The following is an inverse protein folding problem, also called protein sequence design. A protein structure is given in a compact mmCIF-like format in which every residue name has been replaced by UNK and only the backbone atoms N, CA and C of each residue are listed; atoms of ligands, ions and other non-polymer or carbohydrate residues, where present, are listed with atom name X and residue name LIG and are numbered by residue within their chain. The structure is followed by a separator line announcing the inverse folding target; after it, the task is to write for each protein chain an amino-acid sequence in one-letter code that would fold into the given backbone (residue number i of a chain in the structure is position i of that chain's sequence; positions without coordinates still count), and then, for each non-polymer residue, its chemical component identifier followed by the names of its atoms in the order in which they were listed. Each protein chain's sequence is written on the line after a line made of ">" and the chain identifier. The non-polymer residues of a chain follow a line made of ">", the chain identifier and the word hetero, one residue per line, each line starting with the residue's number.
data_IF_404469667566
#
_entry.id   IF_404469667566
#
_cell.length_a   1.000
_cell.length_b   1.000
_cell.length_c   1.000
_cell.angle_alpha   90.00
_cell.angle_beta   90.00
_cell.angle_gamma   90.00
#
_symmetry.space_group_name_H-M   'P 1'
#
loop_
_entity.id
_entity.type
_entity.pdbx_description
1 polymer ?
#
# COMPACT_ATOMS: atom_id res chain seq x y z
N UNK A 1 -23.66 24.97 13.03
CA UNK A 1 -22.32 24.27 12.92
C UNK A 1 -22.56 22.90 12.25
N UNK A 2 -22.01 22.62 11.30
CA UNK A 2 -22.26 21.07 10.87
C UNK A 2 -21.54 19.88 11.36
N UNK A 3 -22.06 19.23 11.77
CA UNK A 3 -21.14 17.73 12.43
C UNK A 3 -20.14 17.83 12.02
N UNK A 4 -20.24 18.05 10.44
CA UNK A 4 -18.56 17.92 10.17
C UNK A 4 -17.81 18.50 9.53
N UNK A 5 -18.21 20.12 10.82
CA UNK A 5 -17.03 21.07 10.81
C UNK A 5 -16.41 21.01 11.79
N UNK A 6 -16.89 20.07 12.93
CA UNK A 6 -16.41 20.25 13.95
C UNK A 6 -15.60 19.33 13.96
N UNK A 7 -15.25 18.05 13.63
CA UNK A 7 -14.77 17.14 13.41
C UNK A 7 -13.43 17.80 12.41
N UNK A 8 -13.24 18.40 11.55
CA UNK A 8 -12.42 18.57 10.43
C UNK A 8 -11.26 19.04 11.49
N UNK A 9 -11.11 20.15 11.88
CA UNK A 9 -9.83 20.69 12.83
C UNK A 9 -9.35 19.10 13.77
N UNK A 10 -9.44 18.62 14.09
CA UNK A 10 -9.08 17.62 15.16
C UNK A 10 -8.54 16.60 13.69
N UNK A 11 -9.47 16.05 13.26
CA UNK A 11 -8.27 15.52 11.99
C UNK A 11 -7.38 15.60 11.36
N UNK A 12 -7.13 16.99 11.29
CA UNK A 12 -5.98 17.73 10.68
C UNK A 12 -5.22 17.70 11.73
N UNK A 13 -5.37 18.16 12.97
CA UNK A 13 -4.01 17.99 13.86
C UNK A 13 -3.80 16.41 13.63
N UNK A 14 -4.45 15.72 14.21
CA UNK A 14 -4.05 14.31 14.09
C UNK A 14 -3.38 13.47 12.84
N UNK A 15 -3.55 14.05 11.55
CA UNK A 15 -3.22 13.78 10.67
C UNK A 15 -1.68 14.44 10.24
N UNK A 16 -1.50 15.12 11.08
CA UNK A 16 -0.32 15.95 11.37
C UNK A 16 0.30 15.61 12.61
N UNK A 17 0.26 15.11 13.33
CA UNK A 17 0.68 14.05 14.38
C UNK A 17 1.34 12.86 14.26
N UNK A 18 0.37 12.16 13.26
CA UNK A 18 0.54 10.93 12.20
C UNK A 18 2.11 11.26 11.53
N UNK A 19 1.79 12.26 11.04
CA UNK A 19 3.20 12.36 9.94
C UNK A 19 4.83 12.72 10.43
N UNK A 20 4.30 14.00 11.18
CA UNK A 20 5.31 14.46 11.96
C UNK A 20 6.23 13.92 13.13
N UNK A 21 5.21 13.84 14.28
CA UNK A 21 5.56 13.17 15.11
C UNK A 21 5.85 11.81 15.59
N UNK A 22 4.95 10.96 15.00
CA UNK A 22 4.73 9.40 14.35
C UNK A 22 5.50 8.91 13.10
N UNK A 23 6.13 9.77 12.40
CA UNK A 23 6.43 9.38 11.27
C UNK A 23 6.03 8.24 10.20
N UNK A 24 4.57 8.68 10.34
CA UNK A 24 4.08 8.03 9.08
C UNK A 24 4.07 8.15 7.96
N UNK A 25 3.84 7.21 6.92
CA UNK A 25 4.14 7.75 5.53
C UNK A 25 2.90 8.34 5.17
N UNK A 26 3.32 9.26 3.89
CA UNK A 26 2.04 9.79 3.25
C UNK A 26 0.75 9.05 3.10
N UNK A 27 1.20 8.09 2.25
CA UNK A 27 -0.10 7.26 2.10
C UNK A 27 -0.98 6.62 2.90
N UNK A 28 -0.20 6.15 4.69
CA UNK A 28 -0.87 6.08 5.86
C UNK A 28 -1.63 7.14 5.72
N UNK A 29 -1.19 8.77 6.18
CA UNK A 29 -1.87 9.69 6.82
C UNK A 29 -3.48 9.96 5.73
N UNK A 30 -2.88 9.58 4.03
CA UNK A 30 -4.02 9.63 3.21
C UNK A 30 -4.93 8.32 3.63
N UNK A 31 -4.65 7.02 3.80
CA UNK A 31 -5.89 6.09 3.84
C UNK A 31 -6.51 7.14 5.22
N UNK A 32 -5.51 6.96 6.09
CA UNK A 32 -6.45 7.54 7.60
C UNK A 32 -7.74 8.71 7.32
N UNK A 33 -7.13 9.79 6.40
CA UNK A 33 -7.87 10.88 6.30
C UNK A 33 -9.16 10.37 5.23
N UNK A 34 -9.41 9.41 4.56
CA UNK A 34 -10.33 9.40 3.91
C UNK A 34 -11.24 8.19 5.34
N UNK A 35 -10.46 7.22 5.76
CA UNK A 35 -11.23 6.92 6.73
C UNK A 35 -12.01 7.69 7.81
N UNK A 36 -11.75 8.45 8.01
CA UNK A 36 -11.74 9.45 9.61
C UNK A 36 -13.35 10.73 8.35
N UNK A 37 -13.18 10.83 7.27
CA UNK A 37 -14.43 10.84 5.90
C UNK A 37 -15.59 10.46 6.14
N UNK A 38 -15.06 8.56 6.25
CA UNK A 38 -16.24 8.07 6.10
C UNK A 38 -17.10 7.94 7.10
N UNK A 39 -16.56 8.02 8.38
CA UNK A 39 -16.71 8.32 9.59
C UNK A 39 -17.78 9.61 10.21
N UNK A 40 -17.11 10.51 9.98
CA UNK A 40 -17.48 12.16 10.01
C UNK A 40 -18.98 12.16 9.51
N UNK A 41 -18.95 12.12 8.13
CA UNK A 41 -19.85 11.52 7.37
C UNK A 41 -21.06 10.74 8.13
N UNK A 42 -20.80 9.20 8.37
CA UNK A 42 -22.17 8.74 9.04
C UNK A 42 -22.12 9.39 10.37
N UNK A 43 -21.44 9.85 11.23
CA UNK A 43 -21.68 10.60 12.96
C UNK A 43 -22.92 11.80 11.71
N UNK A 44 -22.02 12.52 11.03
CA UNK A 44 -23.07 13.54 10.32
C UNK A 44 -25.05 13.21 10.33
N UNK A 45 -24.95 12.34 9.27
CA UNK A 45 -26.36 11.45 9.02
C UNK A 45 -26.84 11.35 10.37
N UNK A 46 -26.17 11.45 10.99
CA UNK A 46 -26.92 10.92 12.54
C UNK A 46 -27.17 12.01 13.53
N UNK A 47 -26.60 13.35 13.35
CA UNK A 47 -26.62 14.57 13.84
C UNK A 47 -25.67 14.40 15.55
N UNK A 48 -24.74 13.73 15.22
CA UNK A 48 -23.73 13.03 16.20
C UNK A 48 -22.36 13.58 16.57
N UNK A 49 -22.26 14.29 17.79
CA UNK A 49 -20.88 15.09 17.89
C UNK A 49 -19.99 13.95 18.32
N UNK A 50 -18.52 14.33 17.40
CA UNK A 50 -17.86 12.99 17.44
C UNK A 50 -17.03 12.75 19.18
N UNK A 51 -16.93 13.31 19.43
CA UNK A 51 -16.48 14.25 21.32
C UNK A 51 -17.72 13.09 22.01
N UNK A 52 -18.93 13.20 21.69
CA UNK A 52 -20.18 12.12 22.62
C UNK A 52 -20.02 10.60 22.04
N UNK A 53 -19.01 10.41 21.38
CA UNK A 53 -19.24 9.09 20.44
C UNK A 53 -19.14 8.06 22.06
N UNK A 54 -19.72 7.29 22.11
CA UNK A 54 -20.09 5.62 23.09
C UNK A 54 -19.64 4.22 22.08
N UNK A 55 -19.03 3.26 22.74
CA UNK A 55 -18.51 2.20 21.78
C UNK A 55 -19.91 1.32 21.46
N UNK A 56 -20.70 1.65 21.67
CA UNK A 56 -22.37 1.39 20.93
C UNK A 56 -22.50 1.89 19.15
N UNK A 57 -21.82 3.17 19.23
CA UNK A 57 -21.74 3.80 17.78
C UNK A 57 -20.99 2.99 17.10
N UNK A 58 -19.63 2.74 17.76
CA UNK A 58 -18.74 2.07 16.93
C UNK A 58 -19.05 0.53 16.64
N UNK A 59 -20.02 0.28 16.95
CA UNK A 59 -20.32 -1.08 16.79
C UNK A 59 -21.40 -0.69 16.09
N UNK A 60 -22.35 0.24 16.15
CA UNK A 60 -23.51 0.31 15.21
C UNK A 60 -22.39 0.88 13.53
N UNK A 61 -21.43 1.69 13.81
CA UNK A 61 -20.47 2.01 12.44
C UNK A 61 -20.05 0.32 11.66
N UNK A 62 -19.61 -0.34 12.55
CA UNK A 62 -19.13 -1.98 11.98
C UNK A 62 -20.43 -2.38 11.40
N UNK A 63 -21.31 -2.45 11.86
CA UNK A 63 -22.68 -3.30 11.26
C UNK A 63 -23.22 -2.15 9.88
N UNK A 64 -23.21 -1.06 10.04
CA UNK A 64 -23.77 -0.10 9.03
C UNK A 64 -22.61 -0.32 7.95
N UNK A 65 -21.28 -1.00 7.98
CA UNK A 65 -20.37 -1.18 7.06
C UNK A 65 -20.29 -2.22 6.19
N UNK A 66 -20.48 -3.43 7.48
CA UNK A 66 -20.52 -5.39 6.82
C UNK A 66 -22.16 -5.25 6.19
N UNK A 67 -22.95 -4.98 6.65
CA UNK A 67 -24.41 -5.53 6.48
C UNK A 67 -25.07 -4.45 5.22
N UNK A 68 -25.60 -3.10 5.71
CA UNK A 68 -25.65 -2.21 5.03
C UNK A 68 -24.64 -1.88 3.30
N UNK A 69 -23.73 -1.51 3.50
CA UNK A 69 -22.59 -1.23 2.38
C UNK A 69 -21.72 -2.49 1.64
N UNK A 70 -21.68 -3.94 2.33
CA UNK A 70 -21.21 -4.59 2.25
C UNK A 70 -19.40 -4.76 2.44
N UNK A 71 -19.10 -4.01 3.13
CA UNK A 71 -17.75 -3.62 3.17
C UNK A 71 -16.91 -5.23 3.73
N UNK A 72 -15.42 -5.45 3.24
CA UNK A 72 -15.03 -6.50 3.61
C UNK A 72 -14.27 -6.70 5.14
N UNK A 73 -14.47 -7.51 5.76
CA UNK A 73 -14.16 -7.43 7.68
C UNK A 73 -12.58 -7.26 7.57
N UNK A 74 -11.72 -7.19 6.37
CA UNK A 74 -10.45 -6.62 6.58
C UNK A 74 -10.35 -5.14 6.51
N UNK A 75 -11.28 -4.18 5.73
CA UNK A 75 -11.52 -3.02 5.25
C UNK A 75 -12.29 -2.54 6.59
N UNK A 76 -13.13 -2.95 7.13
CA UNK A 76 -13.63 -2.61 8.33
C UNK A 76 -12.49 -2.63 9.38
N UNK A 77 -12.01 -3.72 9.62
CA UNK A 77 -10.89 -3.61 10.77
C UNK A 77 -10.03 -2.70 10.93
N UNK A 78 -9.38 -2.53 9.59
CA UNK A 78 -8.18 -1.02 9.34
C UNK A 78 -8.95 0.01 9.49
N UNK A 79 -10.51 0.12 9.35
CA UNK A 79 -10.89 1.82 9.61
C UNK A 79 -11.49 1.51 11.14
N UNK A 80 -11.91 0.67 11.87
CA UNK A 80 -12.02 0.21 12.98
C UNK A 80 -10.54 0.74 14.00
N UNK A 81 -9.64 0.05 13.29
CA UNK A 81 -7.65 0.44 13.84
C UNK A 81 -7.42 2.21 13.57
N UNK A 82 -7.75 2.80 12.41
CA UNK A 82 -7.60 3.95 12.03
C UNK A 82 -8.48 5.13 13.05
N UNK A 83 -9.91 4.40 13.29
CA UNK A 83 -10.32 5.41 14.87
C UNK A 83 -10.03 5.08 16.17
N UNK A 84 -9.37 3.80 16.49
CA UNK A 84 -8.64 3.62 17.75
C UNK A 84 -7.43 4.77 17.74
N UNK A 85 -6.62 4.52 16.64
CA UNK A 85 -5.48 5.66 16.86
C UNK A 85 -5.90 6.81 16.67
N UNK A 86 -7.58 7.40 16.32
CA UNK A 86 -7.93 8.82 16.42
C UNK A 86 -8.04 9.23 17.87
N UNK A 87 -9.14 7.99 18.55
CA UNK A 87 -9.57 8.33 19.59
C UNK A 87 -8.46 8.13 20.59
N UNK A 88 -7.29 7.85 20.47
CA UNK A 88 -6.47 7.36 21.81
C UNK A 88 -5.90 8.89 21.53
N UNK A 89 -5.46 9.22 20.75
CA UNK A 89 -4.82 10.58 20.64
C UNK A 89 -5.85 11.60 20.75
N UNK A 90 -7.24 12.10 20.63
CA UNK A 90 -8.03 13.09 21.24
C UNK A 90 -7.96 12.86 22.39
N UNK A 91 -7.79 11.78 23.23
CA UNK A 91 -8.10 11.70 24.49
C UNK A 91 -6.44 12.03 25.37
N UNK A 92 -5.78 11.35 24.83
CA UNK A 92 -4.01 11.87 25.24
C UNK A 92 -3.77 13.60 25.04
N UNK A 93 -4.77 13.97 23.80
CA UNK A 93 -4.60 15.30 24.20
C UNK A 93 -5.66 15.99 25.06
N UNK A 94 -6.46 15.48 25.75
CA UNK A 94 -7.45 15.86 26.61
C UNK A 94 -8.98 16.35 26.17
N UNK A 95 -8.76 16.36 24.31
CA UNK A 95 -10.31 16.93 23.90
C UNK A 95 -11.63 15.70 24.43
N UNK A 96 -10.91 14.42 25.06
CA UNK A 96 -11.73 13.56 25.22
C UNK A 96 -11.75 13.13 26.44
N UNK A 97 -12.59 12.41 27.07
CA UNK A 97 -12.44 11.88 28.34
C UNK A 97 -12.23 10.84 28.46
N UNK A 98 -12.61 9.81 26.99
CA UNK A 98 -12.82 8.43 27.26
C UNK A 98 -12.15 8.00 25.87
N UNK A 99 -12.35 6.68 25.79
CA UNK A 99 -11.92 6.01 24.34
C UNK A 99 -13.12 5.38 23.84
N UNK A 100 -14.05 5.80 22.97
CA UNK A 100 -15.17 4.53 22.64
C UNK A 100 -14.64 3.72 21.77
N UNK A 101 -13.48 3.02 21.41
CA UNK A 101 -13.17 2.16 20.99
C UNK A 101 -12.60 1.51 21.25
N UNK A 102 -11.65 1.36 22.53
CA UNK A 102 -11.27 0.33 23.29
C UNK A 102 -12.19 -1.08 23.43
N UNK A 103 -13.72 -0.87 23.66
CA UNK A 103 -13.99 -1.86 24.21
C UNK A 103 -14.56 -2.35 22.75
N UNK A 104 -15.13 -1.79 21.81
CA UNK A 104 -15.54 -2.30 20.00
C UNK A 104 -14.86 -3.45 19.47
N UNK A 105 -15.67 -4.51 19.42
CA UNK A 105 -15.42 -5.72 18.69
C UNK A 105 -15.26 -5.40 17.48
N UNK A 106 -13.76 -6.17 17.01
CA UNK A 106 -13.34 -6.36 15.73
C UNK A 106 -14.16 -7.36 14.89
N UNK A 107 -14.20 -7.31 13.77
CA UNK A 107 -14.85 -8.67 12.89
C UNK A 107 -14.04 -9.33 12.47
N UNK A 108 -14.24 -10.43 12.70
CA UNK A 108 -13.73 -11.87 12.41
C UNK A 108 -13.08 -12.18 11.36
N UNK A 109 -11.56 -11.90 10.86
CA UNK A 109 -10.94 -12.13 9.21
C UNK A 109 -10.88 -13.80 9.49
N UNK A 110 -11.78 -13.92 7.79
CA UNK A 110 -11.38 -15.54 7.84
C UNK A 110 -10.10 -16.07 7.62
N UNK A 111 -8.83 -16.50 8.15
CA UNK A 111 -7.75 -17.18 7.76
C UNK A 111 -7.94 -17.33 6.05
N UNK A 112 -6.77 -17.03 4.99
CA UNK A 112 -7.04 -16.83 3.63
C UNK A 112 -5.78 -17.79 3.85
N UNK A 113 -5.60 -19.33 2.86
CA UNK A 113 -4.66 -19.69 2.18
C UNK A 113 -4.04 -18.58 1.55
N UNK A 114 -2.67 -18.05 1.04
CA UNK A 114 -1.77 -17.52 0.27
C UNK A 114 -2.24 -18.03 -0.96
N UNK A 115 -2.75 -17.22 -2.43
CA UNK A 115 -2.87 -18.18 -3.44
C UNK A 115 -1.33 -17.25 -4.31
N UNK A 116 -0.59 -18.17 -5.06
CA UNK A 116 0.69 -17.96 -5.50
C UNK A 116 0.93 -18.72 -6.44
N UNK A 117 1.22 -18.43 -7.73
CA UNK A 117 1.51 -18.81 -9.18
C UNK A 117 2.37 -20.26 -9.27
N UNK A 118 2.12 -21.29 -9.29
CA UNK A 118 2.31 -22.44 -9.97
C UNK A 118 3.32 -21.99 -10.98
N UNK A 119 4.56 -23.24 -10.77
CA UNK A 119 5.81 -23.06 -11.79
C UNK A 119 4.86 -22.81 -13.25
N UNK A 120 4.08 -23.21 -13.23
CA UNK A 120 3.49 -23.72 -15.27
C UNK A 120 3.08 -22.16 -15.50
N UNK A 121 2.34 -21.44 -14.37
CA UNK A 121 1.69 -20.58 -14.53
C UNK A 121 2.67 -19.17 -14.79
N UNK A 122 3.75 -19.31 -13.69
CA UNK A 122 5.13 -18.10 -13.57
C UNK A 122 5.81 -18.21 -15.25
N UNK A 123 5.89 -19.61 -16.06
CA UNK A 123 6.31 -19.99 -16.85
C UNK A 123 5.51 -19.09 -17.78
N UNK A 124 4.11 -19.39 -18.17
CA UNK A 124 3.34 -18.89 -18.68
C UNK A 124 3.58 -17.09 -18.84
N UNK A 125 3.56 -16.66 -17.95
CA UNK A 125 3.41 -14.89 -17.61
C UNK A 125 4.88 -14.78 -17.75
N UNK A 126 6.09 -15.51 -17.65
CA UNK A 126 7.25 -14.69 -18.49
C UNK A 126 7.36 -15.14 -19.74
N UNK A 127 6.50 -15.97 -20.17
CA UNK A 127 6.69 -16.56 -22.03
C UNK A 127 5.47 -15.08 -22.65
N UNK A 128 4.74 -15.03 -21.97
CA UNK A 128 3.70 -13.67 -22.10
C UNK A 128 4.22 -12.17 -22.29
N UNK A 129 5.16 -11.95 -21.18
CA UNK A 129 6.07 -10.95 -21.21
C UNK A 129 7.24 -10.71 -22.23
N UNK A 130 7.80 -12.02 -22.50
CA UNK A 130 9.04 -12.12 -23.43
C UNK A 130 8.60 -12.15 -25.10
N UNK A 131 7.22 -12.73 -25.50
CA UNK A 131 6.56 -12.68 -26.62
C UNK A 131 6.57 -11.10 -27.38
N UNK A 132 7.54 -10.64 -27.93
CA UNK A 132 7.27 -9.17 -28.66
C UNK A 132 6.84 -9.61 -29.44
N UNK A 133 5.90 -10.65 -30.38
CA UNK A 133 5.34 -10.75 -31.57
C UNK A 133 3.92 -10.39 -31.31
N UNK A 134 3.45 -10.61 -30.17
CA UNK A 134 2.20 -9.88 -29.60
C UNK A 134 2.09 -8.38 -29.25
N UNK A 135 2.90 -7.69 -29.67
CA UNK A 135 3.03 -6.30 -29.34
C UNK A 135 1.88 -5.76 -30.84
N UNK A 136 0.90 -5.10 -30.47
CA UNK A 136 0.03 -4.30 -31.46
C UNK A 136 0.87 -3.29 -32.22
N UNK A 137 0.58 -3.84 -33.19
CA UNK A 137 1.26 -3.10 -34.44
C UNK A 137 0.49 -1.56 -34.19
N UNK A 138 1.37 -0.38 -34.14
CA UNK A 138 1.01 1.22 -34.42
C UNK A 138 0.40 1.04 -35.28
N UNK A 139 -0.77 2.27 -35.58
CA UNK A 139 -1.62 2.47 -36.58
C UNK A 139 -0.90 2.40 -37.94
N UNK A 140 0.11 2.42 -37.83
CA UNK A 140 1.20 2.94 -39.05
C UNK A 140 1.75 1.86 -39.58
N UNK A 141 1.32 0.23 -38.98
CA UNK A 141 2.00 -1.16 -38.73
C UNK A 141 3.12 -1.60 -38.69
N UNK A 142 3.91 -0.43 -38.24
CA UNK A 142 5.46 -0.85 -37.44
C UNK A 142 4.85 -0.81 -35.96
N UNK A 143 6.08 -1.79 -35.26
CA UNK A 143 5.96 -2.23 -33.99
C UNK A 143 6.90 -0.97 -33.31
N UNK A 144 5.55 -0.67 -32.27
CA UNK A 144 6.82 1.00 -32.16
C UNK A 144 8.24 0.64 -31.11
N UNK A 145 9.03 1.24 -31.45
CA UNK A 145 10.57 1.21 -30.59
C UNK A 145 9.89 1.54 -28.94
N UNK A 146 9.40 2.59 -28.53
CA UNK A 146 8.53 2.48 -27.67
C UNK A 146 8.63 1.61 -26.99
N UNK A 147 7.34 0.71 -27.54
CA UNK A 147 6.48 -0.09 -26.98
C UNK A 147 7.14 -1.71 -26.34
N UNK A 148 8.60 -1.52 -27.50
CA UNK A 148 9.62 -2.90 -26.82
C UNK A 148 9.99 -2.37 -25.60
N UNK A 149 10.61 -1.28 -25.85
CA UNK A 149 11.53 -0.85 -24.37
C UNK A 149 11.02 -0.80 -23.16
N UNK A 150 9.79 -0.34 -23.77
CA UNK A 150 8.31 -0.30 -22.01
C UNK A 150 8.38 -1.59 -22.09
N UNK A 151 8.35 -2.76 -22.66
CA UNK A 151 7.73 -4.23 -22.50
C UNK A 151 9.25 -4.80 -21.85
N UNK A 152 10.36 -4.70 -22.74
CA UNK A 152 11.63 -4.96 -21.54
C UNK A 152 11.68 -4.62 -20.50
N UNK A 153 11.35 -3.23 -20.21
CA UNK A 153 11.76 -2.96 -18.80
C UNK A 153 10.53 -3.74 -17.95
N UNK A 154 9.31 -4.19 -17.99
CA UNK A 154 8.23 -4.95 -17.02
C UNK A 154 9.03 -6.35 -17.19
N UNK A 155 9.76 -7.40 -18.02
CA UNK A 155 9.91 -8.30 -18.17
C UNK A 155 11.57 -7.87 -16.98
N UNK A 156 12.04 -7.27 -17.19
CA UNK A 156 13.30 -7.07 -16.32
C UNK A 156 13.25 -6.77 -14.68
N UNK A 157 11.58 -6.02 -14.68
CA UNK A 157 11.27 -5.52 -13.50
C UNK A 157 10.55 -6.95 -12.89
N UNK A 158 10.15 -7.83 -13.31
CA UNK A 158 9.33 -9.12 -12.93
C UNK A 158 10.39 -10.20 -12.61
N UNK A 159 11.31 -9.85 -13.72
CA UNK A 159 12.34 -11.13 -13.06
C UNK A 159 13.41 -10.22 -11.49
N UNK A 160 13.49 -8.96 -11.47
CA UNK A 160 14.06 -8.48 -10.72
C UNK A 160 13.53 -8.72 -9.50
N UNK A 161 12.10 -8.59 -9.15
CA UNK A 161 11.38 -8.85 -7.96
C UNK A 161 11.33 -10.37 -7.84
N UNK A 162 11.02 -11.61 -8.73
CA UNK A 162 10.74 -12.99 -8.94
C UNK A 162 11.98 -13.46 -8.20
N UNK A 163 13.58 -12.96 -8.39
CA UNK A 163 14.85 -13.25 -8.01
C UNK A 163 15.22 -12.76 -7.07
N UNK A 164 14.98 -11.25 -6.14
CA UNK A 164 15.57 -10.57 -5.15
C UNK A 164 14.18 -10.74 -3.95
N UNK A 165 13.12 -11.11 -4.39
CA UNK A 165 11.90 -11.14 -3.34
C UNK A 165 11.81 -9.87 -2.85
N UNK A 166 11.96 -8.67 -3.66
CA UNK A 166 12.24 -7.07 -3.32
C UNK A 166 10.60 -6.97 -3.78
N UNK A 167 9.68 -6.00 -2.81
CA UNK A 167 8.45 -5.54 -2.97
C UNK A 167 8.50 -4.53 -4.17
N UNK A 168 7.59 -4.46 -4.94
CA UNK A 168 7.16 -3.77 -5.97
C UNK A 168 7.39 -2.07 -5.86
N UNK A 169 7.16 -1.53 -4.89
CA UNK A 169 7.23 -0.57 -4.41
C UNK A 169 9.19 0.20 -4.47
N UNK A 170 9.84 -1.12 -3.72
CA UNK A 170 11.00 -0.84 -3.48
C UNK A 170 11.93 -1.15 -5.14
N UNK A 171 11.41 -1.85 -5.82
CA UNK A 171 12.30 -2.24 -7.23
C UNK A 171 11.90 -1.11 -7.84
N UNK A 172 10.74 -0.57 -8.12
CA UNK A 172 10.38 0.84 -8.91
C UNK A 172 10.89 2.00 -8.51
N UNK A 173 11.73 1.99 -7.38
CA UNK A 173 12.47 3.45 -6.26
C UNK A 173 13.97 3.03 -6.83
N UNK A 174 14.53 1.66 -6.94
CA UNK A 174 15.94 1.65 -7.42
C UNK A 174 16.81 2.25 -8.42
N UNK A 175 17.37 3.00 -8.09
CA UNK A 175 18.93 3.55 -8.80
C UNK A 175 19.84 2.75 -9.09
N UNK A 176 20.03 3.02 -10.63
CA UNK A 176 21.60 2.44 -10.72
C UNK A 176 22.70 2.44 -9.83
N UNK A 177 22.79 3.56 -9.03
CA UNK A 177 24.02 3.40 -8.04
C UNK A 177 23.63 2.53 -6.43
N UNK A 178 22.20 1.81 -6.45
CA UNK A 178 21.59 0.97 -5.76
C UNK A 178 21.93 -0.29 -5.99
N UNK A 179 22.81 -0.74 -7.25
CA UNK A 179 23.30 -2.03 -7.82
C UNK A 179 24.39 -2.11 -7.70
N UNK A 180 25.43 -2.92 -6.86
CA UNK A 180 26.60 -3.46 -6.86
C UNK A 180 26.80 -4.20 -8.01
N UNK A 181 27.48 -3.99 -8.95
CA UNK A 181 28.33 -4.47 -10.02
C UNK A 181 29.56 -5.12 -10.10
N UNK A 182 30.00 -6.79 -10.46
CA UNK A 182 31.47 -6.76 -10.73
C UNK A 182 31.15 -7.32 -11.95
N UNK A 183 32.65 -7.28 -12.90
CA UNK A 183 32.51 -7.80 -14.05
C UNK A 183 31.45 -7.99 -14.87
N UNK A 184 30.63 -7.11 -14.95
CA UNK A 184 29.65 -6.64 -15.50
C UNK A 184 28.17 -7.80 -15.19
N UNK A 185 28.12 -7.89 -13.80
CA UNK A 185 27.15 -8.53 -13.57
C UNK A 185 26.68 -8.26 -12.06
N UNK A 186 25.25 -8.11 -12.11
CA UNK A 186 24.64 -7.29 -10.61
C UNK A 186 25.07 -8.45 -9.55
N UNK A 187 25.69 -8.30 -8.54
CA UNK A 187 26.09 -9.26 -7.06
C UNK A 187 24.57 -8.52 -6.36
N UNK A 188 24.53 -7.75 -5.84
CA UNK A 188 23.64 -7.49 -4.75
C UNK A 188 22.61 -5.85 -5.27
N UNK A 189 21.58 -5.71 -4.28
CA UNK A 189 21.14 -4.73 -4.52
C UNK A 189 20.76 -4.01 -3.06
N UNK A 190 21.00 -2.87 -3.14
CA UNK A 190 20.26 -2.21 -1.98
C UNK A 190 19.16 -1.88 -1.90
N UNK A 191 18.35 -1.80 -1.08
CA UNK A 191 16.87 -1.36 -0.82
C UNK A 191 16.65 -0.62 -0.08
N UNK A 192 15.63 0.35 0.28
CA UNK A 192 14.96 0.97 1.86
C UNK A 192 13.75 0.21 1.81
N UNK A 193 13.20 -0.40 2.57
CA UNK A 193 12.24 -0.94 3.07
C UNK A 193 11.11 0.04 3.92
N UNK A 194 10.24 -0.70 4.21
CA UNK A 194 9.36 0.21 5.55
C UNK A 194 10.28 0.38 6.82
N UNK A 195 9.77 1.88 7.17
CA UNK A 195 10.50 2.89 8.11
C UNK A 195 11.56 2.90 8.04
N UNK A 196 12.07 3.34 6.75
CA UNK A 196 13.88 2.99 6.29
C UNK A 196 14.90 2.34 6.62
N UNK A 197 14.27 1.25 6.99
CA UNK A 197 15.45 0.01 7.06
C UNK A 197 16.26 -0.30 5.75
N UNK A 198 17.50 0.19 5.59
CA UNK A 198 18.22 -0.62 4.61
C UNK A 198 18.27 -2.22 4.61
N UNK A 199 18.37 -2.34 3.48
CA UNK A 199 18.96 -3.90 3.29
C UNK A 199 19.69 -4.07 2.46
N UNK A 200 20.66 -5.32 2.19
CA UNK A 200 20.84 -5.81 0.80
C UNK A 200 20.70 -6.92 0.92
N UNK A 201 20.53 -7.24 -0.91
CA UNK A 201 19.85 -8.37 -1.09
C UNK A 201 20.35 -8.97 -2.02
N UNK A 202 21.03 -10.18 -1.82
CA UNK A 202 21.59 -10.40 -2.98
C UNK A 202 20.97 -10.88 -4.05
N UNK A 203 21.46 -10.73 -5.53
CA UNK A 203 20.93 -11.44 -7.22
C UNK A 203 21.88 -12.57 -7.21
N UNK A 204 21.02 -13.73 -7.73
CA UNK A 204 21.34 -14.74 -8.44
C UNK A 204 21.96 -14.84 -9.53
N UNK A 205 23.16 -15.57 -9.69
CA UNK A 205 24.49 -15.42 -10.80
C UNK A 205 23.70 -15.10 -12.10
N UNK A 206 22.95 -15.98 -12.66
CA UNK A 206 22.35 -16.16 -14.07
C UNK A 206 21.52 -14.99 -13.93
N UNK A 207 20.18 -14.08 -13.43
CA UNK A 207 19.89 -13.11 -13.31
C UNK A 207 21.02 -12.27 -13.60
N UNK A 208 21.96 -12.13 -12.21
CA UNK A 208 22.71 -11.05 -12.28
C UNK A 208 23.98 -10.52 -13.49
N UNK A 209 23.73 -11.75 -14.52
CA UNK A 209 24.41 -11.45 -15.63
C UNK A 209 23.76 -10.74 -16.85
N UNK A 210 22.54 -10.95 -16.88
CA UNK A 210 21.22 -10.54 -17.83
C UNK A 210 21.12 -9.42 -17.69
N UNK A 211 20.50 -8.95 -16.27
CA UNK A 211 20.37 -7.99 -15.54
C UNK A 211 21.54 -6.69 -15.99
N UNK A 212 23.20 -7.01 -15.55
CA UNK A 212 24.02 -6.52 -15.90
C UNK A 212 24.02 -5.80 -17.04
N UNK A 213 23.80 -6.84 -18.45
CA UNK A 213 23.98 -6.35 -19.81
C UNK A 213 22.87 -5.52 -20.17
N UNK A 214 21.53 -5.69 -19.50
CA UNK A 214 20.52 -3.93 -19.60
C UNK A 214 20.96 -3.60 -19.06
N UNK A 215 21.47 -3.14 -17.74
CA UNK A 215 21.86 -1.88 -17.37
C UNK A 215 22.70 -1.09 -18.48
N UNK A 216 23.88 -1.89 -19.09
CA UNK A 216 24.35 -1.75 -19.68
C UNK A 216 24.25 -1.04 -20.99
N UNK A 217 23.04 -1.67 -21.63
CA UNK A 217 22.23 -1.44 -23.01
C UNK A 217 21.56 0.01 -23.09
N UNK A 218 21.08 0.77 -21.56
CA UNK A 218 20.28 1.75 -21.68
C UNK A 218 20.57 3.13 -22.35
#
# INVERSE_FOLDING_TARGET
>A
MDYLDKMKEAKADFLSHLTYNKGYSKNTSYVYSSDLNIWSRWLSDREKDWREVRYTDVEHFIGWMMRDNGVKAHIANRRVSCLSSFYKWANHQGIIDHDPVHLAEKPKIPSRIPVYLEKEEQQKLRTALTDHDNIPKSIFGKKSKYLIKVRQRYEMLFELIQNSGLRISEALKLKVLDIYIVDGMAKTVRTVGKGDKERVVPVPEKFGARFGVWLNGR
#
